data_IF_593755597780
#
_entry.id   IF_593755597780
#
_cell.length_a   1.000
_cell.length_b   1.000
_cell.length_c   1.000
_cell.angle_alpha   90.00
_cell.angle_beta   90.00
_cell.angle_gamma   90.00
#
_symmetry.space_group_name_H-M   'P 1'
#
loop_
_entity.id
_entity.type
_entity.pdbx_description
1 polymer ?
#
# COMPACT_ATOMS: atom_id res chain seq x y z
N UNK A 1 26.22 -32.09 -17.28
CA UNK A 1 25.09 -31.04 -17.63
C UNK A 1 23.62 -32.79 -17.57
N UNK A 2 24.29 -33.87 -16.57
CA UNK A 2 23.52 -35.04 -15.96
C UNK A 2 23.92 -35.03 -14.49
N UNK A 3 24.22 -34.40 -13.55
CA UNK A 3 23.97 -34.57 -12.31
C UNK A 3 22.46 -33.75 -11.16
N UNK A 4 22.32 -32.97 -12.19
CA UNK A 4 21.29 -31.65 -11.60
C UNK A 4 19.61 -32.92 -11.51
N UNK A 5 19.43 -33.76 -12.61
CA UNK A 5 17.91 -34.03 -12.09
C UNK A 5 17.77 -34.71 -11.03
N UNK A 6 18.53 -35.36 -10.41
CA UNK A 6 18.87 -36.33 -8.98
C UNK A 6 17.87 -35.10 -7.84
N UNK A 7 18.68 -34.36 -7.70
CA UNK A 7 18.30 -33.36 -7.04
C UNK A 7 16.78 -32.64 -7.06
N UNK A 8 16.36 -32.56 -8.13
CA UNK A 8 14.99 -32.26 -8.79
C UNK A 8 13.69 -33.12 -8.31
N UNK A 9 14.12 -34.29 -8.49
CA UNK A 9 13.25 -35.79 -8.65
C UNK A 9 13.16 -36.02 -7.21
N UNK A 10 14.31 -35.97 -6.00
CA UNK A 10 14.39 -35.54 -4.70
C UNK A 10 13.22 -34.42 -4.09
N UNK A 11 13.41 -33.56 -4.55
CA UNK A 11 12.76 -32.05 -4.29
C UNK A 11 10.64 -32.49 -4.44
N UNK A 12 10.54 -32.93 -5.89
CA UNK A 12 9.28 -33.85 -5.81
C UNK A 12 8.58 -33.96 -4.91
N UNK A 13 9.11 -34.73 -3.82
CA UNK A 13 8.71 -35.32 -2.51
C UNK A 13 8.37 -34.21 -1.84
N UNK A 14 8.12 -32.79 -2.20
CA UNK A 14 7.67 -31.81 -1.16
C UNK A 14 6.71 -31.98 -1.05
N UNK A 15 6.05 -32.04 0.51
CA UNK A 15 4.47 -32.22 0.46
C UNK A 15 3.53 -30.37 0.13
N UNK A 16 4.81 -29.82 0.19
CA UNK A 16 4.03 -28.16 -0.20
C UNK A 16 3.14 -28.15 -0.82
N UNK A 17 1.92 -27.71 -1.05
CA UNK A 17 0.81 -27.91 -2.89
C UNK A 17 1.08 -26.22 -2.78
N UNK A 18 1.30 -25.27 -1.53
CA UNK A 18 0.63 -23.87 -1.68
C UNK A 18 1.98 -23.13 -1.13
N UNK A 19 1.31 -21.99 -1.60
CA UNK A 19 2.54 -20.43 -0.57
C UNK A 19 2.40 -20.92 1.02
N UNK A 20 3.28 -20.27 1.57
CA UNK A 20 3.24 -20.12 3.50
C UNK A 20 2.33 -18.72 3.95
N UNK A 21 2.21 -19.22 4.88
CA UNK A 21 1.70 -17.48 4.87
C UNK A 21 0.12 -18.02 4.81
N UNK A 22 -0.85 -16.72 5.09
CA UNK A 22 -1.84 -16.62 5.31
C UNK A 22 -2.53 -16.40 3.81
N UNK A 23 -3.78 -17.47 3.59
CA UNK A 23 -4.62 -17.19 1.80
C UNK A 23 -5.89 -15.98 2.81
N UNK A 24 -5.92 -14.33 1.98
CA UNK A 24 -6.25 -13.59 2.43
C UNK A 24 -7.24 -13.14 1.19
N UNK A 25 -7.32 -13.85 0.40
CA UNK A 25 -8.25 -13.93 -0.97
C UNK A 25 -8.51 -15.07 -1.95
N UNK A 26 -9.55 -15.41 -1.93
CA UNK A 26 -9.69 -17.01 -2.43
C UNK A 26 -11.38 -16.50 -3.34
N UNK A 27 -11.15 -16.35 -4.93
CA UNK A 27 -12.45 -16.56 -5.41
C UNK A 27 -12.07 -17.66 -6.75
N UNK A 28 -13.28 -18.40 -6.89
CA UNK A 28 -13.24 -19.21 -7.53
C UNK A 28 -11.81 -20.28 -7.57
N UNK A 29 -10.69 -20.25 -8.47
CA UNK A 29 -9.48 -20.98 -8.34
C UNK A 29 -8.37 -19.88 -8.59
N UNK A 30 -8.44 -18.61 -7.59
CA UNK A 30 -7.58 -17.46 -8.08
C UNK A 30 -7.57 -17.38 -6.62
N UNK A 31 -5.91 -16.99 -5.74
CA UNK A 31 -6.11 -16.78 -4.53
C UNK A 31 -4.98 -15.81 -4.42
N UNK A 32 -4.98 -15.06 -3.42
CA UNK A 32 -3.90 -14.05 -2.58
C UNK A 32 -3.35 -14.75 -1.55
N UNK A 33 -2.10 -15.00 -1.49
CA UNK A 33 -1.25 -15.53 -0.08
C UNK A 33 -0.54 -14.36 0.05
N UNK A 34 -1.05 -13.72 1.91
CA UNK A 34 -0.06 -12.49 2.07
C UNK A 34 1.12 -13.90 3.24
N UNK A 35 2.89 -13.07 3.04
CA UNK A 35 3.71 -13.79 3.45
C UNK A 35 4.94 -12.96 4.42
N UNK A 36 4.73 -13.00 5.58
CA UNK A 36 5.80 -12.12 6.26
C UNK A 36 7.12 -12.91 6.14
N UNK A 37 7.68 -11.29 5.49
CA UNK A 37 9.40 -12.16 4.87
C UNK A 37 10.42 -12.34 5.94
N UNK A 38 9.84 -11.82 7.65
CA UNK A 38 10.47 -12.23 8.46
C UNK A 38 10.01 -13.39 9.03
N UNK A 39 9.09 -14.02 9.31
CA UNK A 39 8.45 -15.64 9.30
C UNK A 39 9.02 -16.72 8.17
N UNK A 40 9.43 -15.92 7.42
CA UNK A 40 9.35 -17.20 5.98
C UNK A 40 10.51 -16.68 4.82
N UNK A 41 11.77 -16.55 5.66
CA UNK A 41 12.40 -15.36 5.14
C UNK A 41 13.14 -16.89 3.63
N UNK A 42 13.33 -17.70 4.18
CA UNK A 42 13.70 -18.72 2.84
C UNK A 42 12.86 -18.88 1.65
N UNK A 43 11.86 -18.79 2.21
CA UNK A 43 10.67 -18.92 0.88
C UNK A 43 10.40 -17.29 0.08
N UNK A 44 10.89 -16.62 0.93
CA UNK A 44 10.77 -14.81 0.02
C UNK A 44 12.25 -14.71 -0.30
N UNK A 45 13.32 -15.05 0.06
CA UNK A 45 14.66 -14.87 -0.80
C UNK A 45 14.41 -15.85 -1.95
N UNK A 46 13.87 -17.12 -2.28
CA UNK A 46 13.80 -17.82 -2.89
C UNK A 46 13.06 -16.75 -4.45
N UNK A 47 11.80 -16.20 -3.55
CA UNK A 47 10.91 -15.44 -4.63
C UNK A 47 11.54 -14.55 -4.70
N UNK A 48 12.76 -13.96 -4.17
CA UNK A 48 13.16 -12.61 -4.69
C UNK A 48 14.33 -12.73 -5.58
N UNK A 49 15.23 -14.25 -5.44
CA UNK A 49 15.88 -14.63 -6.21
C UNK A 49 15.15 -14.87 -8.01
N UNK A 50 14.17 -15.63 -7.88
CA UNK A 50 13.50 -15.71 -9.07
C UNK A 50 13.29 -14.50 -9.87
N UNK A 51 12.63 -13.84 -9.05
CA UNK A 51 12.53 -12.25 -9.29
C UNK A 51 13.82 -11.49 -10.23
N UNK A 52 14.78 -11.35 -9.85
CA UNK A 52 15.99 -11.14 -10.33
C UNK A 52 16.38 -11.26 -11.54
N UNK A 53 15.30 -12.81 -12.09
CA UNK A 53 15.77 -13.76 -13.69
C UNK A 53 14.94 -12.33 -14.41
N UNK A 54 14.08 -11.89 -13.85
CA UNK A 54 13.35 -11.11 -14.66
C UNK A 54 13.35 -9.63 -14.45
N UNK A 55 13.48 -9.18 -13.47
CA UNK A 55 13.70 -7.51 -12.95
C UNK A 55 14.91 -7.04 -13.18
N UNK A 56 15.46 -6.43 -13.96
CA UNK A 56 16.70 -6.01 -13.80
C UNK A 56 16.99 -4.84 -12.59
N UNK A 57 16.22 -3.97 -12.75
CA UNK A 57 16.17 -3.32 -11.51
C UNK A 57 16.70 -3.64 -10.23
N UNK A 58 16.59 -5.02 -9.78
CA UNK A 58 16.31 -5.45 -8.48
C UNK A 58 17.60 -5.86 -8.06
N UNK A 59 18.12 -5.33 -7.01
CA UNK A 59 19.40 -5.92 -6.92
C UNK A 59 19.96 -6.67 -5.42
N UNK A 60 20.48 -7.37 -5.97
CA UNK A 60 21.28 -8.66 -4.95
C UNK A 60 20.99 -8.78 -3.32
N UNK A 61 21.18 -7.12 -3.17
CA UNK A 61 21.54 -6.38 -1.52
C UNK A 61 20.57 -6.41 -1.28
N UNK A 62 19.00 -6.48 -1.45
CA UNK A 62 17.75 -6.42 -1.33
C UNK A 62 17.16 -7.84 -0.53
N UNK A 63 18.06 -9.25 -0.81
CA UNK A 63 17.77 -10.48 -0.60
C UNK A 63 18.14 -9.84 1.49
N UNK A 64 18.82 -9.64 1.67
CA UNK A 64 18.90 -9.22 3.45
C UNK A 64 18.34 -8.77 3.91
N UNK A 65 17.23 -7.81 2.97
CA UNK A 65 15.65 -6.96 3.43
C UNK A 65 14.88 -7.52 3.63
N UNK A 66 14.95 -8.77 3.21
CA UNK A 66 13.82 -9.53 3.41
C UNK A 66 12.58 -9.22 4.20
N UNK A 67 13.27 -9.59 5.35
CA UNK A 67 12.33 -9.32 7.12
C UNK A 67 11.32 -8.48 7.13
N UNK A 68 11.66 -7.20 6.21
CA UNK A 68 11.05 -5.67 6.13
C UNK A 68 10.33 -5.61 5.44
N UNK A 69 9.81 -6.74 4.65
CA UNK A 69 8.30 -7.09 3.56
C UNK A 69 7.44 -7.89 3.93
N UNK A 70 6.38 -7.49 3.40
CA UNK A 70 5.43 -8.52 3.02
C UNK A 70 5.25 -8.90 1.65
N UNK A 71 5.01 -9.49 1.54
CA UNK A 71 4.57 -10.47 -0.20
C UNK A 71 3.21 -10.94 -0.43
N UNK A 72 2.78 -10.56 -1.38
CA UNK A 72 1.64 -10.82 -1.70
C UNK A 72 1.51 -11.49 -2.91
N UNK A 73 1.55 -12.92 -3.11
CA UNK A 73 1.31 -14.13 -3.78
C UNK A 73 0.20 -14.49 -4.80
N UNK A 74 -0.06 -14.24 -5.97
CA UNK A 74 -1.15 -14.87 -6.84
C UNK A 74 -0.97 -16.06 -7.25
N UNK A 75 -2.27 -16.67 -6.90
CA UNK A 75 -1.72 -18.13 -7.45
C UNK A 75 -3.22 -18.99 -8.17
N UNK A 76 -3.02 -19.71 -9.14
CA UNK A 76 -3.93 -20.54 -9.48
C UNK A 76 -3.95 -22.32 -8.83
N UNK A 77 -5.48 -21.98 -8.55
CA UNK A 77 -5.60 -23.43 -7.89
C UNK A 77 -5.95 -24.37 -8.83
N UNK A 78 -5.35 -25.53 -8.63
CA UNK A 78 -6.24 -26.59 -9.72
C UNK A 78 -5.66 -28.03 -8.91
N UNK A 79 -6.18 -29.21 -9.06
CA UNK A 79 -6.14 -30.54 -8.53
C UNK A 79 -4.98 -30.91 -7.49
N UNK A 80 -3.03 -30.53 -8.27
CA UNK A 80 -2.46 -30.62 -7.65
C UNK A 80 -1.80 -29.91 -6.53
N UNK A 81 -2.17 -28.62 -6.61
CA UNK A 81 -2.02 -27.51 -5.77
C UNK A 81 -2.59 -26.35 -5.96
N UNK A 82 -1.93 -25.09 -5.76
CA UNK A 82 -1.84 -23.43 -5.89
C UNK A 82 -0.70 -22.67 -6.39
N UNK A 83 -0.56 -22.97 -7.42
CA UNK A 83 0.58 -22.39 -8.91
C UNK A 83 0.55 -20.98 -8.76
N UNK A 84 2.40 -20.89 -8.42
CA UNK A 84 2.30 -19.27 -8.43
C UNK A 84 2.05 -18.47 -10.00
N UNK A 85 1.48 -17.03 -10.19
CA UNK A 85 1.21 -16.74 -10.90
C UNK A 85 2.09 -15.44 -11.33
N UNK A 86 2.24 -14.80 -10.08
CA UNK A 86 2.87 -13.83 -9.88
C UNK A 86 2.68 -13.13 -8.30
N UNK A 87 3.42 -12.09 -8.16
CA UNK A 87 3.43 -11.67 -6.70
C UNK A 87 3.62 -9.91 -6.75
N UNK A 88 3.38 -9.65 -5.49
CA UNK A 88 3.88 -7.76 -5.31
C UNK A 88 4.96 -7.81 -3.92
N UNK A 89 5.67 -6.93 -3.97
CA UNK A 89 6.20 -6.98 -2.66
C UNK A 89 5.87 -5.75 -2.07
N UNK A 90 5.52 -5.61 -0.77
CA UNK A 90 5.05 -4.03 -0.16
C UNK A 90 6.27 -3.81 1.38
N UNK A 91 6.83 -3.04 1.59
CA UNK A 91 7.39 -2.87 2.58
C UNK A 91 6.74 -2.52 3.73
N UNK A 92 6.75 -3.29 4.93
CA UNK A 92 6.36 -3.18 6.50
C UNK A 92 5.56 -1.19 6.75
N UNK A 93 4.91 -1.42 7.16
CA UNK A 93 4.64 0.51 7.60
C UNK A 93 5.41 1.13 8.60
N UNK A 94 5.93 0.04 9.59
CA UNK A 94 6.92 0.40 10.58
C UNK A 94 8.27 0.52 9.95
N UNK A 95 8.92 -0.03 9.03
CA UNK A 95 9.71 0.28 7.98
C UNK A 95 9.35 1.60 7.22
N UNK A 96 8.47 2.08 6.86
CA UNK A 96 7.99 3.09 5.89
C UNK A 96 7.75 4.01 6.46
N UNK A 97 7.46 4.37 7.61
CA UNK A 97 7.64 5.83 8.39
C UNK A 97 8.85 6.17 9.39
N UNK A 98 9.90 7.03 8.57
CA UNK A 98 9.96 7.98 9.08
C UNK A 98 9.51 9.34 9.38
N UNK A 99 9.74 9.60 10.69
CA UNK A 99 8.73 10.56 11.77
C UNK A 99 8.66 12.22 10.87
N UNK A 100 8.69 12.10 9.16
CA UNK A 100 8.51 13.52 8.97
C UNK A 100 6.55 12.99 8.49
N UNK A 101 6.64 14.49 8.09
CA UNK A 101 5.06 14.96 8.30
C UNK A 101 4.32 14.62 6.24
N UNK A 102 5.98 14.51 5.13
CA UNK A 102 5.82 14.03 4.05
C UNK A 102 6.36 12.78 3.12
N UNK A 103 6.28 11.84 4.53
CA UNK A 103 6.54 10.58 3.74
C UNK A 103 5.87 10.02 2.80
N UNK A 104 6.00 9.52 1.41
CA UNK A 104 5.48 9.30 0.23
C UNK A 104 5.15 7.58 0.85
N UNK A 105 3.95 6.83 0.56
CA UNK A 105 3.85 5.87 0.95
C UNK A 105 3.43 4.96 0.02
N UNK A 106 4.54 3.90 -0.32
CA UNK A 106 4.77 2.84 -1.43
C UNK A 106 3.52 1.83 -0.92
N UNK A 107 2.75 1.28 -1.80
CA UNK A 107 2.25 0.43 -1.54
C UNK A 107 2.58 -1.13 -2.28
N UNK A 108 3.80 -0.71 -2.88
CA UNK A 108 4.43 -1.73 -4.00
C UNK A 108 5.78 -1.23 -4.19
N UNK A 109 6.00 -2.25 -3.93
CA UNK A 109 7.93 -1.74 -4.09
C UNK A 109 8.21 -2.72 -5.17
N UNK A 110 8.43 -3.96 -5.36
CA UNK A 110 8.38 -4.68 -6.69
C UNK A 110 7.10 -5.17 -6.84
N UNK A 111 7.02 -5.61 -8.21
CA UNK A 111 5.96 -6.72 -8.96
C UNK A 111 6.15 -7.38 -10.27
N UNK A 112 6.18 -8.35 -9.62
CA UNK A 112 6.17 -9.73 -11.20
C UNK A 112 4.94 -10.77 -11.31
N UNK A 113 4.85 -10.58 -12.69
CA UNK A 113 4.18 -11.64 -13.51
C UNK A 113 4.71 -12.83 -13.94
N UNK A 114 5.17 -14.03 -13.77
CA UNK A 114 6.06 -15.21 -14.31
C UNK A 114 5.52 -14.84 -16.13
N UNK A 115 6.58 -15.01 -17.03
CA UNK A 115 6.34 -15.19 -18.21
C UNK A 115 5.04 -15.52 -19.05
N UNK A 116 4.63 -16.88 -18.77
CA UNK A 116 3.43 -17.57 -19.32
C UNK A 116 2.51 -16.76 -18.94
N UNK A 117 1.67 -16.12 -17.99
CA UNK A 117 0.81 -15.71 -17.29
C UNK A 117 0.83 -14.05 -17.36
N UNK A 118 1.94 -13.60 -18.52
CA UNK A 118 1.81 -11.80 -18.65
C UNK A 118 0.71 -11.82 -19.79
N UNK A 119 -0.07 -10.64 -20.00
CA UNK A 119 -1.03 -10.06 -20.78
C UNK A 119 -2.16 -10.90 -20.49
N UNK A 120 -2.03 -11.69 -19.66
CA UNK A 120 -3.64 -12.34 -19.28
C UNK A 120 -4.55 -11.51 -18.23
N UNK A 121 -4.23 -10.50 -17.60
CA UNK A 121 -4.79 -9.48 -16.77
C UNK A 121 -4.48 -9.40 -15.42
N UNK A 122 -3.50 -9.96 -15.05
CA UNK A 122 -2.64 -10.37 -13.84
C UNK A 122 -2.31 -9.24 -13.30
N UNK A 123 -1.69 -8.28 -13.93
CA UNK A 123 -0.91 -7.47 -13.22
C UNK A 123 -1.50 -6.31 -13.21
N UNK A 124 -2.93 -6.27 -13.36
CA UNK A 124 -4.02 -5.10 -13.46
C UNK A 124 -4.47 -5.46 -11.83
N UNK A 125 -4.37 -6.93 -11.90
CA UNK A 125 -4.99 -7.75 -10.45
C UNK A 125 -4.44 -7.54 -9.48
N UNK A 126 -3.00 -7.67 -9.28
CA UNK A 126 -1.76 -7.36 -8.68
C UNK A 126 -1.57 -6.04 -7.86
N UNK A 127 -1.97 -5.02 -8.81
CA UNK A 127 -2.22 -3.40 -8.73
C UNK A 127 -3.63 -3.58 -8.38
N UNK A 128 -4.51 -3.75 -8.39
CA UNK A 128 -5.55 -3.14 -7.69
C UNK A 128 -5.83 -4.07 -6.44
N UNK A 129 -5.02 -5.34 -6.23
CA UNK A 129 -5.01 -5.44 -4.63
C UNK A 129 -3.95 -4.55 -3.88
N UNK A 130 -3.37 -4.36 -4.39
CA UNK A 130 -2.29 -3.46 -3.73
C UNK A 130 -2.99 -1.85 -3.39
N UNK A 131 -4.08 -1.54 -4.03
CA UNK A 131 -4.83 -0.20 -3.54
C UNK A 131 -6.03 -0.64 -3.50
N UNK A 132 -5.98 -1.62 -2.96
CA UNK A 132 -7.42 -2.16 -1.93
C UNK A 132 -6.90 -1.96 -0.65
N UNK A 133 -5.70 -2.91 -0.71
CA UNK A 133 -5.06 -2.76 0.96
C UNK A 133 -4.90 -1.92 1.35
N UNK A 134 -4.39 -0.79 0.61
CA UNK A 134 -3.67 0.39 1.12
C UNK A 134 -5.06 1.61 1.34
N UNK A 135 -6.56 1.33 0.73
CA UNK A 135 -7.68 1.88 0.89
C UNK A 135 -8.35 1.23 2.55
N UNK A 136 -8.42 0.21 2.14
CA UNK A 136 -8.70 -0.71 4.00
C UNK A 136 -7.09 -0.22 4.86
N UNK A 137 -5.66 0.05 4.92
CA UNK A 137 -5.18 1.16 5.94
C UNK A 137 -5.89 2.66 5.89
N UNK A 138 -6.18 3.12 5.21
CA UNK A 138 -6.85 4.46 5.03
C UNK A 138 -5.55 5.08 4.89
N UNK A 139 -4.97 4.69 3.72
CA UNK A 139 -3.46 5.51 3.05
C UNK A 139 -3.84 5.72 1.54
N UNK A 140 -3.09 6.57 1.28
CA UNK A 140 -2.97 6.92 -0.07
C UNK A 140 -1.18 6.55 -0.31
N UNK A 141 -1.57 5.53 -1.14
CA UNK A 141 -0.22 4.53 -1.90
C UNK A 141 -0.34 5.16 -3.64
N UNK A 142 1.50 4.94 -3.94
CA UNK A 142 2.30 4.89 -5.46
C UNK A 142 2.90 3.57 -5.16
N UNK A 143 3.29 3.32 -6.44
CA UNK A 143 4.34 2.80 -6.04
C UNK A 143 5.66 2.93 -6.03
N UNK A 144 6.70 2.21 -5.80
CA UNK A 144 8.16 2.45 -5.31
C UNK A 144 8.93 2.24 -6.98
N UNK A 145 9.48 3.66 -7.31
CA UNK A 145 10.28 4.19 -8.57
C UNK A 145 12.11 4.01 -8.34
N UNK A 146 12.40 3.59 -9.07
CA UNK A 146 11.75 3.57 -10.94
C UNK A 146 10.79 2.54 -11.31
N UNK A 147 10.25 2.78 -11.86
CA UNK A 147 9.26 1.56 -12.59
C UNK A 147 9.79 1.03 -13.72
N UNK A 148 9.61 -0.37 -14.19
CA UNK A 148 9.77 -0.85 -15.17
C UNK A 148 9.04 -0.70 -16.52
N UNK A 149 9.54 -0.76 -17.54
CA UNK A 149 8.36 0.07 -18.91
C UNK A 149 6.74 -0.48 -18.63
N UNK A 150 7.30 -2.20 -18.43
CA UNK A 150 5.77 -3.21 -18.52
C UNK A 150 5.02 -2.62 -17.10
N UNK A 151 5.78 -2.18 -15.84
CA UNK A 151 5.26 -1.44 -15.14
C UNK A 151 4.65 -0.11 -15.23
N UNK A 152 5.30 0.62 -16.00
CA UNK A 152 4.85 1.81 -16.27
C UNK A 152 3.46 1.40 -16.93
N UNK A 153 3.18 0.92 -18.38
CA UNK A 153 1.84 0.76 -18.85
C UNK A 153 0.93 -0.24 -18.14
N UNK A 154 1.11 -0.78 -17.35
CA UNK A 154 0.09 -1.58 -16.34
C UNK A 154 -0.77 -0.40 -15.97
N UNK A 155 0.43 0.19 -14.44
CA UNK A 155 0.00 1.07 -13.68
C UNK A 155 -0.39 2.60 -14.23
N UNK A 156 -0.25 3.08 -15.11
CA UNK A 156 -0.96 4.41 -16.36
C UNK A 156 -2.11 3.53 -17.17
N UNK A 157 -2.30 2.64 -17.45
CA UNK A 157 -3.84 1.62 -17.90
C UNK A 157 -4.93 1.79 -16.87
N UNK A 158 -4.05 0.79 -15.68
CA UNK A 158 -4.85 1.26 -13.96
C UNK A 158 -5.37 2.15 -13.79
N UNK A 159 -5.13 3.83 -13.32
CA UNK A 159 -5.13 5.12 -13.13
C UNK A 159 -5.77 5.36 -13.93
N UNK A 160 -5.49 5.65 -15.15
CA UNK A 160 -6.65 6.25 -16.21
C UNK A 160 -8.14 5.28 -16.29
N UNK A 161 -8.22 3.98 -16.15
CA UNK A 161 -9.29 3.42 -15.94
C UNK A 161 -10.12 3.77 -14.40
N UNK A 162 -9.45 3.82 -13.27
CA UNK A 162 -10.12 4.47 -12.00
C UNK A 162 -10.40 5.69 -12.27
N UNK A 163 -9.52 6.88 -12.71
CA UNK A 163 -9.90 8.03 -12.99
C UNK A 163 -11.18 8.36 -13.55
N UNK A 164 -11.86 7.90 -15.00
CA UNK A 164 -12.13 8.09 -15.41
C UNK A 164 -13.79 7.53 -15.16
N UNK A 165 -13.57 6.17 -14.45
CA UNK A 165 -14.94 5.55 -14.27
C UNK A 165 -15.13 6.51 -12.76
N UNK A 166 -14.13 7.21 -11.81
CA UNK A 166 -14.55 8.27 -10.73
C UNK A 166 -15.47 9.38 -11.24
N UNK A 167 -14.76 9.99 -12.67
CA UNK A 167 -15.53 10.84 -13.41
C UNK A 167 -16.73 10.75 -13.90
N UNK A 168 -16.72 9.81 -14.40
CA UNK A 168 -18.05 9.54 -15.33
C UNK A 168 -19.32 9.25 -13.95
N UNK A 169 -19.12 8.52 -12.66
CA UNK A 169 -19.91 8.72 -11.93
C UNK A 169 -20.35 9.65 -11.18
N UNK A 170 -19.20 10.80 -11.15
CA UNK A 170 -19.38 11.78 -10.11
C UNK A 170 -20.30 13.27 -10.86
N UNK A 171 -21.53 13.39 -10.25
CA UNK A 171 -22.29 14.24 -10.23
C UNK A 171 -22.04 15.69 -9.91
N UNK A 172 -21.58 15.42 -8.83
CA UNK A 172 -21.34 17.50 -7.73
C UNK A 172 -20.78 18.53 -8.84
N UNK A 173 -20.60 19.70 -8.56
CA UNK A 173 -20.67 20.75 -9.11
C UNK A 173 -18.91 20.98 -9.38
N UNK A 174 -17.82 20.69 -8.82
CA UNK A 174 -16.36 20.82 -8.37
C UNK A 174 -16.21 19.40 -7.81
N UNK A 175 -15.10 18.69 -8.25
CA UNK A 175 -14.69 17.81 -8.45
C UNK A 175 -12.92 18.19 -7.70
N UNK A 176 -12.66 17.92 -6.30
CA UNK A 176 -11.38 17.99 -5.69
C UNK A 176 -10.35 16.75 -5.83
N UNK A 177 -8.87 17.28 -6.35
CA UNK A 177 -8.66 15.90 -6.43
C UNK A 177 -7.73 15.60 -5.00
N UNK A 178 -7.57 16.47 -3.68
CA UNK A 178 -7.86 15.15 -2.73
C UNK A 178 -8.70 14.74 -2.27
N UNK A 179 -9.92 14.67 -2.19
CA UNK A 179 -10.86 13.87 -1.99
C UNK A 179 -10.99 12.68 -2.96
N UNK A 180 -10.88 12.62 -4.20
CA UNK A 180 -10.42 11.94 -5.20
C UNK A 180 -9.19 10.69 -4.83
N UNK A 181 -8.13 11.75 -4.72
CA UNK A 181 -6.94 10.60 -3.90
C UNK A 181 -7.52 10.05 -2.56
N UNK A 182 -8.13 10.61 -1.67
CA UNK A 182 -8.74 9.71 -0.61
C UNK A 182 -9.75 8.45 -0.93
N UNK A 183 -10.49 8.76 -1.87
CA UNK A 183 -11.46 7.36 -2.33
C UNK A 183 -10.64 7.02 -3.10
N UNK A 184 -10.05 7.00 -3.75
CA UNK A 184 -9.43 5.86 -4.71
C UNK A 184 -8.14 5.53 -4.02
N UNK A 185 -7.42 5.98 -2.97
CA UNK A 185 -6.16 5.72 -2.59
C UNK A 185 -4.43 5.93 -3.58
N UNK A 186 -4.95 6.91 -4.61
CA UNK A 186 -4.20 6.96 -5.59
C UNK A 186 -3.50 8.32 -5.18
N UNK A 187 -2.10 8.83 -4.98
CA UNK A 187 -1.63 9.80 -4.98
C UNK A 187 -1.63 10.69 -5.52
N UNK A 188 -1.74 12.12 -5.01
CA UNK A 188 -2.21 13.26 -5.95
C UNK A 188 -0.88 13.44 -6.65
N UNK A 189 -0.05 13.37 -7.08
CA UNK A 189 0.71 13.26 -8.49
C UNK A 189 0.76 12.40 -9.40
N UNK A 190 -0.08 11.54 -9.08
CA UNK A 190 -0.31 10.63 -10.16
C UNK A 190 -1.52 10.40 -10.55
N UNK A 191 -2.56 11.18 -9.51
CA UNK A 191 -4.01 11.54 -10.38
C UNK A 191 -3.79 12.73 -11.65
N UNK A 192 -2.79 13.70 -10.90
CA UNK A 192 -2.67 14.75 -11.91
C UNK A 192 -1.68 14.30 -13.25
N UNK A 193 -0.62 13.18 -12.85
CA UNK A 193 0.00 13.08 -13.91
C UNK A 193 -0.65 12.50 -15.07
N UNK A 194 -1.94 11.74 -14.28
CA UNK A 194 -2.89 10.94 -15.66
C UNK A 194 -4.23 12.21 -16.06
N UNK A 195 -4.73 13.03 -15.15
CA UNK A 195 -5.41 14.09 -16.02
C UNK A 195 -4.58 14.25 -16.99
N UNK A 196 -3.59 14.80 -16.72
CA UNK A 196 -2.40 15.70 -17.64
C UNK A 196 -2.29 15.12 -19.23
N UNK A 197 -2.17 13.69 -18.65
CA UNK A 197 -1.54 12.66 -20.02
C UNK A 197 -3.11 12.37 -20.52
N UNK A 198 -4.26 12.73 -20.57
CA UNK A 198 -5.56 12.74 -20.82
C UNK A 198 -5.95 14.23 -21.34
N UNK A 199 -5.13 15.08 -21.10
CA UNK A 199 -5.24 16.27 -21.19
C UNK A 199 -6.93 16.75 -20.36
N UNK A 200 -7.15 16.21 -19.51
CA UNK A 200 -8.30 17.06 -18.43
C UNK A 200 -8.48 17.93 -17.73
N UNK A 201 -6.35 18.50 -17.20
CA UNK A 201 -6.60 19.41 -16.76
C UNK A 201 -5.79 20.77 -17.16
N UNK A 202 -6.85 21.50 -16.29
CA UNK A 202 -6.07 22.85 -17.63
C UNK A 202 -5.94 23.87 -16.51
N UNK A 203 -4.94 24.65 -16.79
CA UNK A 203 -4.84 25.93 -16.14
C UNK A 203 -5.57 27.35 -16.27
N UNK A 204 -6.23 28.40 -15.80
CA UNK A 204 -6.92 29.33 -16.26
C UNK A 204 -6.66 30.26 -14.88
N UNK A 205 -6.16 31.75 -15.69
CA UNK A 205 -6.40 32.38 -14.16
C UNK A 205 -5.88 32.30 -12.82
N UNK A 206 -4.56 31.21 -12.67
CA UNK A 206 -3.72 30.70 -11.91
C UNK A 206 -4.73 29.57 -11.17
N UNK A 207 -5.55 28.79 -11.54
CA UNK A 207 -6.39 28.09 -11.25
C UNK A 207 -6.76 26.66 -12.05
N UNK A 208 -6.29 25.38 -11.57
CA UNK A 208 -6.46 24.29 -12.14
C UNK A 208 -8.08 23.47 -12.02
N UNK A 209 -8.19 23.66 -13.07
CA UNK A 209 -9.75 22.93 -13.70
C UNK A 209 -9.65 21.70 -13.96
N UNK A 210 -10.55 20.70 -13.87
CA UNK A 210 -10.83 19.26 -14.51
C UNK A 210 -11.85 19.61 -15.71
N UNK A 211 -11.48 19.18 -16.73
CA UNK A 211 -12.70 18.98 -17.89
C UNK A 211 -13.40 17.30 -17.55
N UNK A 212 -14.63 17.96 -17.43
CA UNK A 212 -15.39 16.77 -17.16
C UNK A 212 -16.74 16.84 -17.94
N UNK A 213 -16.41 16.53 -19.11
CA UNK A 213 -17.51 16.50 -19.94
C UNK A 213 -18.00 14.78 -20.37
N UNK A 214 -18.97 15.02 -19.42
CA UNK A 214 -19.53 13.48 -19.40
C UNK A 214 -19.81 12.10 -20.83
N UNK A 215 -20.04 13.04 -22.10
CA UNK A 215 -19.56 12.34 -23.41
C UNK A 215 -18.20 11.96 -23.60
N UNK A 216 -17.37 13.07 -23.81
CA UNK A 216 -15.96 12.47 -24.05
C UNK A 216 -15.56 11.94 -22.52
N UNK A 217 -15.69 11.78 -21.39
CA UNK A 217 -15.35 10.87 -20.29
C UNK A 217 -15.49 9.63 -20.73
N UNK A 218 -17.22 9.49 -20.99
CA UNK A 218 -17.67 8.38 -21.33
C UNK A 218 -17.12 7.60 -22.87
N UNK A 219 -17.00 8.40 -23.56
CA UNK A 219 -16.31 7.95 -24.59
C UNK A 219 -14.58 7.55 -24.77
N UNK A 220 -14.19 8.47 -24.06
CA UNK A 220 -12.95 7.93 -23.37
C UNK A 220 -12.54 6.50 -22.71
N UNK A 221 -13.61 6.47 -21.74
CA UNK A 221 -13.90 5.01 -20.85
C UNK A 221 -14.43 3.80 -21.65
N UNK A 222 -15.33 4.07 -22.82
CA UNK A 222 -15.55 3.42 -23.76
C UNK A 222 -14.12 2.91 -24.75
N UNK A 223 -13.07 3.28 -24.65
CA UNK A 223 -11.88 3.02 -25.37
C UNK A 223 -10.91 2.53 -24.45
N UNK A 224 -10.94 2.16 -23.28
CA UNK A 224 -10.40 1.38 -22.40
C UNK A 224 -11.05 0.11 -22.05
N UNK A 225 -11.22 -1.26 -23.09
CA UNK A 225 -11.84 -2.20 -22.34
C UNK A 225 -11.66 -2.76 -21.22
N UNK A 226 -12.81 -2.78 -20.44
CA UNK A 226 -12.77 -3.50 -19.10
C UNK A 226 -11.62 -4.09 -18.54
N UNK A 227 -11.12 -4.31 -17.15
CA UNK A 227 -10.88 -5.27 -16.86
C UNK A 227 -11.86 -6.92 -16.77
N UNK A 228 -11.35 -8.12 -17.30
CA UNK A 228 -12.33 -9.54 -17.31
C UNK A 228 -12.69 -9.34 -16.27
N UNK A 229 -13.77 -10.14 -16.24
CA UNK A 229 -14.30 -10.31 -14.59
C UNK A 229 -14.08 -11.45 -13.88
N UNK A 230 -13.43 -11.87 -14.42
CA UNK A 230 -12.66 -12.94 -13.33
C UNK A 230 -11.01 -12.33 -13.27
N UNK A 231 -11.05 -11.33 -13.87
CA UNK A 231 -9.93 -11.01 -12.87
C UNK A 231 -9.94 -9.29 -12.04
N UNK A 232 -11.03 -9.03 -11.85
CA UNK A 232 -11.44 -8.36 -10.71
C UNK A 232 -11.36 -8.70 -9.63
N UNK A 233 -10.59 -7.92 -8.40
CA UNK A 233 -11.01 -8.23 -7.38
C UNK A 233 -12.33 -8.24 -6.68
N UNK A 234 -12.81 -8.99 -6.18
CA UNK A 234 -14.14 -9.54 -5.03
C UNK A 234 -13.76 -8.60 -3.88
N UNK A 235 -14.07 -7.34 -3.40
CA UNK A 235 -13.99 -7.03 -2.12
C UNK A 235 -14.36 -8.28 -0.93
N UNK A 236 -16.24 -8.95 -1.58
CA UNK A 236 -16.15 -9.91 -0.48
C UNK A 236 -15.54 -10.93 -0.43
N UNK A 237 -14.77 -11.46 -1.01
CA UNK A 237 -13.81 -12.58 -1.02
C UNK A 237 -12.49 -12.23 -0.27
N UNK A 238 -12.61 -11.21 -0.17
CA UNK A 238 -11.44 -10.96 0.52
C UNK A 238 -10.81 -10.86 2.33
N UNK A 239 -10.46 -11.71 3.02
CA UNK A 239 -10.40 -11.87 4.34
C UNK A 239 -9.17 -11.59 4.97
N UNK A 240 -8.92 -10.10 5.02
CA UNK A 240 -7.57 -9.63 5.66
C UNK A 240 -7.98 -8.10 6.55
N UNK A 241 -7.09 -8.05 7.44
CA UNK A 241 -7.72 -6.66 8.48
C UNK A 241 -5.68 -6.17 8.18
N UNK A 242 -5.92 -4.92 8.97
CA UNK A 242 -4.62 -4.15 8.73
C UNK A 242 -4.33 -4.27 10.52
N UNK A 243 -3.15 -4.45 10.00
CA UNK A 243 -1.91 -4.79 11.36
C UNK A 243 -1.88 -3.61 12.09
N UNK A 244 -2.49 -3.71 13.15
CA UNK A 244 -3.06 -2.22 14.11
C UNK A 244 -2.09 -2.81 15.49
N UNK A 245 -0.70 -2.37 14.90
CA UNK A 245 0.19 -2.73 15.69
C UNK A 245 0.20 -0.59 15.78
N UNK A 246 -0.25 0.05 16.85
CA UNK A 246 -0.26 1.15 16.55
C UNK A 246 -1.06 2.18 16.02
N UNK A 247 -1.63 2.27 15.50
CA UNK A 247 -2.71 3.27 15.08
C UNK A 247 -3.68 4.28 16.09
N UNK A 248 -3.24 3.45 17.87
CA UNK A 248 -4.08 4.19 18.59
C UNK A 248 -3.33 5.31 19.82
N UNK A 249 -1.94 5.66 19.13
CA UNK A 249 -1.24 6.21 20.14
C UNK A 249 -0.95 7.71 19.48
N UNK A 250 -1.86 8.55 18.45
CA UNK A 250 -1.64 9.66 17.76
C UNK A 250 -3.21 10.23 17.82
N UNK A 251 -3.93 9.76 18.77
CA UNK A 251 -5.07 10.54 18.87
C UNK A 251 -5.60 10.65 20.45
N UNK A 252 -4.29 11.10 21.68
CA UNK A 252 -4.76 11.62 22.78
C UNK A 252 -4.09 12.36 22.92
N UNK A 253 -4.33 13.99 22.64
CA UNK A 253 -3.85 15.38 23.50
C UNK A 253 -4.28 15.13 24.56
N UNK A 254 -3.50 15.77 25.68
CA UNK A 254 -4.47 16.06 27.07
C UNK A 254 -4.81 17.39 26.83
N UNK A 255 -6.44 17.02 26.93
CA UNK A 255 -7.23 17.57 27.67
C UNK A 255 -6.64 17.93 29.49
N UNK A 256 -6.65 19.10 29.58
CA UNK A 256 -7.24 19.63 30.91
C UNK A 256 -7.79 19.30 31.55
N UNK A 257 -7.06 18.76 32.75
CA UNK A 257 -8.05 18.05 34.04
C UNK A 257 -8.51 19.72 34.96
N UNK A 258 -9.90 20.09 35.44
CA UNK A 258 -10.48 20.46 35.49
C UNK A 258 -10.34 20.27 36.94
N UNK A 259 -9.84 21.50 37.66
CA UNK A 259 -9.54 21.26 39.57
C UNK A 259 -11.32 21.10 39.73
N UNK A 260 -11.73 20.07 40.55
CA UNK A 260 -12.62 19.54 41.54
C UNK A 260 -12.21 19.94 43.36
N UNK A 261 -12.28 20.82 43.82
CA UNK A 261 -12.11 20.91 45.26
C UNK A 261 -13.24 20.36 46.07
N UNK A 262 -12.73 19.04 46.72
CA UNK A 262 -13.30 19.03 47.88
C UNK A 262 -12.20 18.11 49.48
N UNK A 263 -12.28 19.49 50.04
CA UNK A 263 -12.06 19.22 51.47
C UNK A 263 -11.80 17.87 52.69
N UNK A 264 -10.51 18.57 53.19
CA UNK A 264 -10.77 18.30 54.77
C UNK A 264 -9.94 16.58 55.27
N UNK A 265 -8.79 16.90 55.76
CA UNK A 265 -8.82 16.87 57.22
C UNK A 265 -7.09 16.15 57.37
N UNK A 266 -6.87 17.16 58.62
CA UNK A 266 -5.21 16.69 59.01
C UNK A 266 -4.99 15.48 59.44
N UNK A 267 -3.46 15.94 59.08
CA UNK A 267 -2.45 15.36 60.69
C UNK A 267 -1.40 16.08 60.28
N UNK A 268 -0.46 16.70 61.90
CA UNK A 268 0.44 17.22 61.98
C UNK A 268 2.07 16.08 61.70
N UNK A 269 2.78 17.22 61.67
CA UNK A 269 4.12 17.06 62.19
C UNK A 269 5.77 17.75 61.45
N UNK A 270 5.62 18.64 62.61
CA UNK A 270 7.11 19.50 62.94
C UNK A 270 8.21 19.63 61.52
N UNK A 271 8.43 21.09 62.04
CA UNK A 271 9.64 21.65 62.41
C UNK A 271 10.96 21.70 61.34
N UNK A 272 11.44 23.00 61.11
CA UNK A 272 11.67 24.16 61.95
C UNK A 272 12.56 25.35 61.61
N UNK A 273 12.14 26.29 61.48
CA UNK A 273 13.12 27.40 61.45
C UNK A 273 13.86 27.90 59.93
N UNK A 274 14.57 29.45 59.74
CA UNK A 274 14.17 30.33 60.44
C UNK A 274 15.06 31.45 59.25
N UNK A 275 14.79 32.92 59.47
CA UNK A 275 15.50 34.24 58.99
C UNK A 275 15.09 34.39 57.48
N UNK A 276 14.59 35.34 57.48
CA UNK A 276 14.39 36.67 56.17
C UNK A 276 14.80 38.06 57.41
N UNK A 277 16.00 38.83 56.38
CA UNK A 277 15.23 39.54 55.09
C UNK A 277 16.19 40.18 54.21
N UNK A 278 15.71 40.80 53.48
CA UNK A 278 16.20 42.04 53.16
C UNK A 278 17.44 42.12 51.44
N UNK A 279 17.01 42.12 49.90
CA UNK A 279 17.12 43.64 49.52
C UNK A 279 17.42 43.37 48.53
N UNK A 280 16.37 44.88 48.03
CA UNK A 280 16.78 45.69 47.31
C UNK A 280 17.92 45.60 45.09
N UNK A 281 16.79 45.86 44.55
CA UNK A 281 17.32 46.93 43.50
C UNK A 281 17.26 45.71 42.00
N UNK A 282 17.30 46.70 40.82
CA UNK A 282 17.44 46.68 39.35
C UNK A 282 16.87 45.71 38.38
N UNK A 283 15.35 46.25 37.48
CA UNK A 283 15.53 47.67 36.08
C UNK A 283 16.89 46.59 35.46
N UNK A 284 16.60 46.00 34.29
CA UNK A 284 16.48 47.19 32.93
C UNK A 284 16.34 45.78 31.42
N UNK A 285 15.28 46.29 31.03
CA UNK A 285 14.94 46.20 29.30
C UNK A 285 14.53 45.14 28.97
#
# INVERSE_FOLDING_TARGET
MSKQLPLFTIHINCGRTFPPGNEIYRKENLSFFEIDGQKHQEYCRNLCLLAKLFLKQKTVHELDQVPAFLFYVLTETDQDGSHIIGYFSKQKADDQCDNSVNTVYNNLSCILILPPYQCRGFGRMLIEMSYILSRLEQRIGTPERPLSDLGIIIYRRYWRFEILKYLSSFTAKSINIRTMSQELGIAVPDIVSTLLDMKMLVCYRTQYYIINNKPDVDALLSTIKPPATDRCIDSTCLYWTPNVSNVNQLSKSPSSSTLSISTTTNQKLHKSSLISPSDSIGVNV
#
